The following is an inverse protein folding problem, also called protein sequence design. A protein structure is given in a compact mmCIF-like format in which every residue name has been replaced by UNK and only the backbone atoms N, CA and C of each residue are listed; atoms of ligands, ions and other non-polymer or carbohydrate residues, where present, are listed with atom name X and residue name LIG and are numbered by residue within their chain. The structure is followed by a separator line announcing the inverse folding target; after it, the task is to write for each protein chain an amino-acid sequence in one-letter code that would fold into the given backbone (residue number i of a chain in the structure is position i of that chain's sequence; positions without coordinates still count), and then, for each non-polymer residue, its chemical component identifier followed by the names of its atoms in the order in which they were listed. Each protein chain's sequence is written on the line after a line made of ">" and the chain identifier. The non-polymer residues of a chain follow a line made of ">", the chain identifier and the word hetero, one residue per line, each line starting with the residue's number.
data_IF_578571669552
#
_entry.id   IF_578571669552
#
_cell.length_a   1.000
_cell.length_b   1.000
_cell.length_c   1.000
_cell.angle_alpha   90.00
_cell.angle_beta   90.00
_cell.angle_gamma   90.00
#
_symmetry.space_group_name_H-M   'P 1'
#
loop_
_entity.id
_entity.type
_entity.pdbx_description
1 polymer ?
#
# COMPACT_ATOMS: atom_id res chain seq x y z
N UNK A 1 -6.81 -1.74 -16.96
CA UNK A 1 -6.09 -3.15 -15.86
C UNK A 1 -6.35 -4.44 -16.65
N UNK A 2 -7.25 -4.38 -17.04
CA UNK A 2 -7.67 -6.27 -17.09
C UNK A 2 -7.28 -6.49 -18.67
N UNK A 3 -7.50 -5.55 -19.33
CA UNK A 3 -7.10 -5.53 -20.91
C UNK A 3 -5.34 -5.68 -20.53
N UNK A 4 -4.61 -5.14 -19.79
CA UNK A 4 -3.45 -5.33 -19.70
C UNK A 4 -2.62 -6.65 -19.06
N UNK A 5 -3.46 -6.74 -18.20
CA UNK A 5 -3.16 -8.35 -17.65
C UNK A 5 -3.14 -9.42 -18.75
N UNK A 6 -4.31 -9.45 -19.17
CA UNK A 6 -4.72 -9.92 -20.33
C UNK A 6 -3.57 -10.32 -21.55
N UNK A 7 -3.03 -9.20 -21.36
CA UNK A 7 -1.95 -8.88 -22.76
C UNK A 7 -0.73 -9.60 -22.17
N UNK A 8 -0.22 -9.49 -20.68
CA UNK A 8 0.55 -10.10 -19.77
C UNK A 8 0.24 -11.48 -19.88
N UNK A 9 -0.60 -12.04 -20.03
CA UNK A 9 -0.93 -13.59 -19.65
C UNK A 9 -0.93 -14.11 -21.14
N UNK A 10 -1.64 -13.54 -22.38
CA UNK A 10 -1.92 -14.33 -23.72
C UNK A 10 -0.32 -14.31 -24.29
N UNK A 11 1.00 -13.56 -23.85
CA UNK A 11 2.41 -13.33 -24.21
C UNK A 11 3.06 -14.50 -23.37
N UNK A 12 2.63 -14.37 -22.11
CA UNK A 12 3.50 -15.83 -21.12
C UNK A 12 4.38 -14.43 -20.52
N UNK A 13 4.00 -13.33 -20.19
CA UNK A 13 5.17 -12.38 -19.67
C UNK A 13 4.31 -12.53 -17.96
N UNK A 14 3.07 -12.99 -17.96
CA UNK A 14 2.54 -12.99 -16.36
C UNK A 14 3.18 -13.92 -15.16
N UNK A 15 4.26 -13.87 -14.93
CA UNK A 15 5.31 -14.76 -14.18
C UNK A 15 4.96 -13.77 -12.77
N UNK A 16 6.14 -14.69 -12.15
CA UNK A 16 5.74 -14.53 -10.83
C UNK A 16 7.12 -12.70 -10.64
N UNK A 17 7.97 -12.77 -11.23
CA UNK A 17 8.80 -11.42 -11.22
C UNK A 17 8.23 -10.34 -11.92
N UNK A 18 7.44 -10.36 -12.94
CA UNK A 18 6.87 -9.24 -13.41
C UNK A 18 5.57 -8.75 -13.05
N UNK A 19 5.23 -9.67 -12.16
CA UNK A 19 3.33 -9.45 -11.10
C UNK A 19 4.38 -8.78 -10.40
N UNK A 20 5.38 -9.17 -9.24
CA UNK A 20 5.95 -8.34 -8.15
C UNK A 20 6.13 -6.44 -8.77
N UNK A 21 6.88 -6.97 -9.53
CA UNK A 21 7.34 -5.10 -10.67
C UNK A 21 6.25 -4.79 -10.19
N UNK A 22 5.30 -5.16 -10.73
CA UNK A 22 3.78 -4.21 -10.83
C UNK A 22 3.05 -3.91 -9.57
N UNK A 23 2.88 -4.85 -8.89
CA UNK A 23 2.94 -4.51 -7.53
C UNK A 23 3.41 -3.73 -6.71
N UNK A 24 4.98 -4.01 -6.68
CA UNK A 24 5.61 -3.48 -6.01
C UNK A 24 5.34 -1.80 -6.08
N UNK A 25 5.30 -1.75 -7.52
CA UNK A 25 5.09 0.02 -8.29
C UNK A 25 4.01 0.42 -7.82
N UNK A 26 3.00 -0.07 -7.61
CA UNK A 26 1.70 0.34 -6.74
C UNK A 26 1.88 0.54 -5.15
N UNK A 27 2.39 -0.22 -5.05
CA UNK A 27 2.57 -0.49 -2.95
C UNK A 27 3.47 0.53 -2.95
N UNK A 28 4.55 1.05 -4.01
CA UNK A 28 5.28 2.41 -3.24
C UNK A 28 4.55 3.72 -2.66
N UNK A 29 3.91 3.50 -4.05
CA UNK A 29 3.29 4.72 -4.15
C UNK A 29 1.93 4.75 -3.01
N UNK A 30 1.39 3.91 -2.66
CA UNK A 30 0.68 3.80 -1.17
C UNK A 30 1.57 3.74 -0.26
N UNK A 31 2.81 3.87 -0.21
CA UNK A 31 3.36 4.11 1.06
C UNK A 31 3.59 5.67 1.49
N UNK A 32 4.20 6.34 0.32
CA UNK A 32 4.02 7.62 0.21
C UNK A 32 2.92 8.33 0.22
N UNK A 33 1.92 7.91 0.03
CA UNK A 33 0.47 8.79 0.54
C UNK A 33 0.28 8.78 1.99
N UNK A 34 0.31 7.10 2.54
CA UNK A 34 0.09 6.67 3.53
C UNK A 34 1.10 7.41 4.51
N UNK A 35 2.18 8.09 4.22
CA UNK A 35 3.20 8.55 4.67
C UNK A 35 2.65 9.72 5.49
N UNK A 36 2.76 10.73 3.92
CA UNK A 36 1.83 11.85 4.00
C UNK A 36 0.60 12.47 4.78
N UNK A 37 -0.04 10.98 4.38
CA UNK A 37 -1.38 11.38 5.33
C UNK A 37 -1.18 11.60 6.91
N UNK A 38 -0.56 10.45 7.40
CA UNK A 38 -0.05 10.52 8.58
C UNK A 38 0.70 11.89 8.94
N UNK A 39 1.41 12.61 8.56
CA UNK A 39 1.94 14.01 8.80
C UNK A 39 1.17 15.17 8.80
N UNK A 40 -0.29 15.07 7.69
CA UNK A 40 -0.98 15.76 7.66
C UNK A 40 -2.04 16.09 8.87
N UNK A 41 -2.34 14.66 9.01
CA UNK A 41 -3.27 14.65 10.06
C UNK A 41 -2.50 14.80 11.81
N UNK A 42 -1.05 15.52 11.61
CA UNK A 42 -0.50 15.59 12.73
C UNK A 42 0.11 14.01 14.10
N UNK A 43 -0.03 13.14 13.36
CA UNK A 43 0.93 11.38 13.83
C UNK A 43 2.06 11.71 13.78
N UNK A 44 2.80 12.41 14.19
CA UNK A 44 4.35 12.03 14.02
C UNK A 44 4.87 12.92 14.92
N UNK A 45 4.41 11.81 16.01
CA UNK A 45 5.56 12.42 17.82
C UNK A 45 6.98 11.97 17.36
N UNK A 46 7.69 10.63 17.40
CA UNK A 46 8.99 10.65 17.20
C UNK A 46 9.34 10.03 15.66
N UNK A 47 8.26 9.87 14.90
CA UNK A 47 8.39 9.55 13.25
C UNK A 47 8.57 8.28 13.11
N UNK A 48 8.82 7.36 14.32
CA UNK A 48 8.45 6.06 14.01
C UNK A 48 7.77 5.40 13.45
N UNK A 49 6.42 5.74 13.44
CA UNK A 49 5.25 5.10 12.90
C UNK A 49 5.58 5.41 11.23
N UNK A 50 5.50 6.48 11.03
CA UNK A 50 5.77 7.07 9.80
C UNK A 50 6.42 6.07 8.71
N UNK A 51 8.15 5.93 9.62
CA UNK A 51 9.13 5.45 8.49
C UNK A 51 8.67 3.83 8.97
N UNK A 52 7.83 3.50 9.29
CA UNK A 52 7.57 1.89 9.61
C UNK A 52 6.61 1.85 8.73
N UNK A 53 5.29 2.75 8.13
CA UNK A 53 4.62 2.89 6.87
C UNK A 53 5.28 1.97 5.64
N UNK A 54 5.15 0.26 5.38
CA UNK A 54 5.88 -0.16 4.14
C UNK A 54 4.58 -1.28 3.81
N UNK A 55 5.12 -1.92 2.93
CA UNK A 55 4.61 -3.33 2.22
C UNK A 55 5.25 -4.70 2.41
N UNK A 56 4.96 -5.47 2.23
CA UNK A 56 5.33 -6.43 2.69
C UNK A 56 5.88 -7.59 1.27
N UNK A 57 6.83 -7.75 1.26
CA UNK A 57 7.20 -8.09 0.18
C UNK A 57 7.66 -9.50 -0.38
N UNK A 58 6.15 -9.40 -0.49
CA UNK A 58 5.69 -11.00 -1.13
C UNK A 58 4.37 -11.18 -1.53
N UNK A 59 3.80 -11.54 -2.77
CA UNK A 59 2.46 -11.84 -3.42
C UNK A 59 2.17 -12.51 -2.86
N UNK A 60 0.75 -12.58 -2.75
CA UNK A 60 0.23 -13.63 -2.14
C UNK A 60 -1.04 -13.75 -3.08
N UNK A 61 -0.93 -14.50 -3.52
CA UNK A 61 -2.58 -15.60 -4.36
C UNK A 61 -3.27 -16.23 -3.78
N UNK A 62 -4.89 -16.18 -4.13
CA UNK A 62 -5.94 -16.66 -3.91
C UNK A 62 -6.41 -16.11 -4.94
N UNK A 63 -6.92 -17.67 -5.62
CA UNK A 63 -7.97 -17.99 -6.85
C UNK A 63 -7.88 -17.04 -7.70
N UNK A 64 -6.52 -16.70 -8.43
CA UNK A 64 -6.26 -16.47 -8.99
C UNK A 64 -5.70 -14.66 -9.00
N UNK A 65 -5.88 -14.71 -8.00
CA UNK A 65 -5.71 -13.19 -7.19
C UNK A 65 -4.53 -12.81 -6.94
N UNK A 66 -3.81 -11.76 -7.28
CA UNK A 66 -2.65 -11.63 -6.62
C UNK A 66 -2.56 -10.33 -6.14
N UNK A 67 -1.89 -10.14 -5.02
CA UNK A 67 -1.97 -8.94 -3.82
C UNK A 67 -0.92 -9.21 -3.15
N UNK A 68 -0.60 -7.83 -2.46
CA UNK A 68 0.41 -7.51 -2.18
C UNK A 68 -0.57 -6.53 -0.70
N UNK A 69 0.04 -7.22 0.46
CA UNK A 69 -0.07 -6.31 1.80
C UNK A 69 0.79 -5.22 1.88
N UNK A 70 0.10 -3.97 2.10
CA UNK A 70 0.25 -2.92 3.14
C UNK A 70 0.27 -2.47 4.67
N UNK A 71 1.11 -2.32 5.40
CA UNK A 71 1.00 -2.12 6.99
C UNK A 71 1.87 -1.28 7.36
N UNK A 72 1.56 -1.01 8.78
CA UNK A 72 2.80 -0.10 9.51
C UNK A 72 3.24 -1.11 10.40
N UNK A 73 4.87 -1.68 9.98
CA UNK A 73 5.53 -2.58 10.82
C UNK A 73 5.92 -2.12 11.80
N UNK A 74 6.76 -2.98 12.91
CA UNK A 74 7.30 -2.96 14.14
C UNK A 74 6.48 -2.56 15.48
N UNK A 75 7.55 -2.05 16.41
CA UNK A 75 6.71 -1.52 17.29
C UNK A 75 7.32 -0.38 18.24
N UNK A 76 6.88 0.10 19.25
CA UNK A 76 7.49 1.36 19.37
C UNK A 76 8.13 1.12 21.16
N UNK A 77 8.97 2.35 21.38
CA UNK A 77 9.96 1.75 22.81
C UNK A 77 9.43 1.22 23.56
N UNK A 78 8.01 1.06 23.84
CA UNK A 78 7.26 0.53 25.02
C UNK A 78 6.65 -0.49 24.52
N UNK A 79 7.25 -1.29 23.29
CA UNK A 79 6.58 -2.67 22.87
C UNK A 79 5.53 -2.70 22.25
N UNK A 80 4.33 -1.33 22.26
CA UNK A 80 3.49 -1.34 21.35
C UNK A 80 3.15 -1.35 19.90
N UNK A 81 2.90 -2.66 18.79
CA UNK A 81 2.44 -2.86 17.83
C UNK A 81 2.11 -1.45 17.23
N UNK A 82 2.76 -0.84 16.05
CA UNK A 82 2.63 0.51 15.37
C UNK A 82 1.49 0.05 14.59
N UNK A 83 1.66 -0.60 14.04
CA UNK A 83 0.07 -1.31 12.99
C UNK A 83 -1.38 -0.71 14.28
N UNK A 84 -1.39 -1.35 15.30
CA UNK A 84 -2.55 -1.18 16.79
C UNK A 84 -2.22 0.52 16.61
N UNK A 85 -1.13 0.99 17.14
CA UNK A 85 -1.32 2.58 17.24
C UNK A 85 -2.05 3.27 16.11
N UNK A 86 -1.59 2.42 14.47
CA UNK A 86 -2.31 3.61 13.41
C UNK A 86 -3.71 2.86 13.64
N UNK A 87 -4.34 1.97 13.67
CA UNK A 87 -5.27 1.59 13.57
C UNK A 87 -6.43 2.43 14.93
N UNK A 88 -5.87 2.48 16.04
CA UNK A 88 -6.47 3.44 16.81
C UNK A 88 -6.69 5.06 15.95
N UNK A 89 -5.72 5.52 15.81
CA UNK A 89 -5.63 6.54 15.02
C UNK A 89 -6.66 7.04 14.02
N UNK A 90 -6.69 5.87 13.40
CA UNK A 90 -7.16 5.75 12.10
C UNK A 90 -9.02 5.95 12.42
N UNK A 91 -9.11 4.83 13.39
CA UNK A 91 -10.61 4.60 13.74
C UNK A 91 -11.52 5.46 15.24
N UNK A 92 -9.86 5.70 16.11
CA UNK A 92 -10.62 6.45 17.11
C UNK A 92 -11.04 5.37 18.22
N UNK A 93 -11.06 5.56 19.34
CA UNK A 93 -11.27 4.58 20.72
C UNK A 93 -12.23 5.07 21.30
N UNK A 94 -12.97 4.58 22.43
CA UNK A 94 -13.55 4.73 22.80
C UNK A 94 -12.82 4.84 24.22
N UNK A 95 -13.29 5.45 25.45
CA UNK A 95 -12.85 6.32 26.90
C UNK A 95 -13.64 6.32 27.89
N UNK A 96 -13.08 6.70 28.72
CA UNK A 96 -14.12 6.21 29.83
C UNK A 96 -15.48 7.50 29.80
N UNK A 97 -15.22 8.15 28.97
CA UNK A 97 -16.40 9.26 29.18
C UNK A 97 -16.47 9.92 28.03
N UNK A 98 -16.68 9.06 27.08
CA UNK A 98 -16.90 9.79 25.88
C UNK A 98 -16.13 8.81 24.48
N UNK A 99 -15.84 9.06 23.22
CA UNK A 99 -14.98 8.89 22.32
C UNK A 99 -13.97 9.35 22.06
N UNK A 100 -12.44 9.13 21.51
CA UNK A 100 -11.88 9.86 20.71
C UNK A 100 -11.84 9.65 19.41
N UNK A 101 -12.55 10.13 18.78
CA UNK A 101 -12.67 10.48 17.39
C UNK A 101 -11.34 9.98 16.23
N UNK A 102 -11.38 9.50 15.38
CA UNK A 102 -10.15 9.14 14.54
C UNK A 102 -10.16 10.33 13.90
N UNK A 103 -8.84 10.32 12.93
CA UNK A 103 -8.34 11.09 11.74
C UNK A 103 -8.54 10.77 10.51
N UNK A 104 -8.94 9.28 10.14
CA UNK A 104 -8.90 8.32 9.14
C UNK A 104 -7.98 8.59 8.03
N UNK A 105 -6.88 8.75 8.51
CA UNK A 105 -5.69 9.02 7.65
C UNK A 105 -5.50 8.18 6.78
N UNK A 106 -5.67 6.70 7.45
CA UNK A 106 -5.72 5.40 6.22
C UNK A 106 -6.13 5.45 5.54
N UNK A 107 -7.62 5.81 5.76
CA UNK A 107 -8.52 6.12 3.99
C UNK A 107 -8.82 6.87 3.54
N UNK A 108 -8.04 8.01 3.84
CA UNK A 108 -7.60 9.31 3.01
C UNK A 108 -6.36 9.21 2.20
N UNK A 109 -5.44 8.11 2.65
CA UNK A 109 -4.58 8.00 1.93
C UNK A 109 -4.93 6.50 0.97
N UNK A 110 -5.78 5.84 1.12
CA UNK A 110 -6.21 4.82 0.37
C UNK A 110 -7.24 5.75 -1.04
N UNK A 111 -7.73 6.44 -0.36
CA UNK A 111 -8.70 7.13 -1.65
C UNK A 111 -7.85 8.05 -2.21
N UNK A 112 -6.58 9.21 -1.81
CA UNK A 112 -5.73 9.67 -2.57
C UNK A 112 -4.83 8.76 -3.68
N UNK A 113 -4.42 7.46 -3.02
CA UNK A 113 -3.59 6.62 -3.67
C UNK A 113 -4.08 6.01 -4.81
N UNK A 114 -5.15 5.89 -4.47
CA UNK A 114 -5.29 4.41 -5.69
C UNK A 114 -5.58 5.05 -7.26
N UNK A 115 -5.90 6.43 -7.66
CA UNK A 115 -5.69 6.46 -9.01
C UNK A 115 -4.58 6.82 -9.44
N UNK A 116 -3.24 7.00 -8.13
CA UNK A 116 -1.95 7.12 -8.50
C UNK A 116 -1.37 5.73 -8.93
N UNK A 117 -1.77 4.77 -7.78
CA UNK A 117 -0.96 3.12 -7.66
C UNK A 117 -1.59 2.69 -9.08
N UNK A 118 -3.01 2.38 -9.43
CA UNK A 118 -3.50 1.95 -10.93
C UNK A 118 -2.46 2.51 -12.17
N UNK A 119 -2.41 4.02 -11.92
CA UNK A 119 -1.22 4.44 -12.95
C UNK A 119 0.16 3.73 -12.82
N UNK A 120 0.46 3.68 -11.68
CA UNK A 120 1.69 3.44 -11.64
C UNK A 120 1.96 1.89 -11.74
N UNK A 121 1.25 1.09 -11.23
CA UNK A 121 0.91 -0.60 -12.17
C UNK A 121 0.94 -0.85 -13.35
N UNK A 122 -0.14 0.74 -14.22
CA UNK A 122 0.02 0.75 -15.67
C UNK A 122 1.50 0.91 -16.16
N UNK A 123 2.04 1.94 -15.73
CA UNK A 123 3.45 1.95 -16.26
C UNK A 123 4.06 1.34 -16.25
N UNK A 124 4.41 0.29 -15.29
CA UNK A 124 5.39 -0.76 -14.85
C UNK A 124 4.92 -2.13 -15.47
N UNK A 125 3.82 -2.16 -16.05
CA UNK A 125 3.14 -3.00 -17.30
C UNK A 125 3.62 -2.63 -18.58
N UNK A 126 3.49 -1.63 -19.04
CA UNK A 126 3.85 -1.27 -19.94
C UNK A 126 5.15 -0.97 -20.42
N UNK A 127 6.23 -0.55 -19.26
CA UNK A 127 7.56 -0.74 -19.97
C UNK A 127 7.96 -2.41 -19.84
N UNK A 128 7.45 -3.56 -19.14
CA UNK A 128 7.84 -4.57 -19.15
C UNK A 128 7.33 -5.47 -20.62
N UNK A 129 6.23 -5.02 -21.54
CA UNK A 129 5.94 -5.03 -22.55
C UNK A 129 6.38 -4.51 -23.77
N UNK A 130 7.34 -3.24 -23.57
CA UNK A 130 8.23 -2.18 -23.81
C UNK A 130 9.29 -3.25 -24.15
N UNK A 131 10.00 -3.23 -23.46
CA UNK A 131 11.39 -4.62 -23.30
C UNK A 131 11.14 -5.56 -24.13
N UNK A 132 10.02 -5.97 -23.63
CA UNK A 132 9.71 -7.57 -24.64
C UNK A 132 9.54 -7.40 -25.95
N UNK A 133 9.48 -6.22 -26.59
CA UNK A 133 8.90 -5.62 -27.98
C UNK A 133 7.74 -5.66 -28.51
N UNK A 134 6.76 -5.80 -27.50
CA UNK A 134 5.23 -6.51 -27.85
C UNK A 134 4.49 -4.47 -27.75
N UNK A 135 5.39 -3.76 -27.43
CA UNK A 135 4.70 -2.14 -28.14
C UNK A 135 5.39 -1.49 -28.46
#
# INVERSE_FOLDING_TARGET
>A
MPELIRQLEDNGLYDKENTKKILYAGAEIFVKEARSALMRAGHVDTGAMRDNVTYYRRVDTKDGVHSVSMSVKGRDEKGVKNAVKAFVLNYGRKKAYGYIPGSHFWNAAILSATPKMIRACEDAANTILHEKGLI
#
